data_IF_700214732124
#
_entry.id   IF_700214732124
#
_cell.length_a   1.000
_cell.length_b   1.000
_cell.length_c   1.000
_cell.angle_alpha   90.00
_cell.angle_beta   90.00
_cell.angle_gamma   90.00
#
_symmetry.space_group_name_H-M   'P 1'
#
loop_
_entity.id
_entity.type
_entity.pdbx_description
1 polymer ?
#
# COMPACT_ATOMS: atom_id res chain seq x y z
N UNK A 1 -3.58 34.24 -27.22
CA UNK A 1 -4.05 33.16 -27.31
C UNK A 1 -5.25 32.47 -27.05
N UNK A 2 -6.52 32.58 -27.55
CA UNK A 2 -7.30 32.16 -26.92
C UNK A 2 -7.21 30.52 -27.20
N UNK A 3 -7.50 29.43 -26.61
CA UNK A 3 -7.72 27.69 -27.14
C UNK A 3 -8.67 27.78 -27.62
N UNK A 4 -9.17 27.70 -28.65
CA UNK A 4 -10.39 27.11 -29.29
C UNK A 4 -10.57 25.60 -29.06
N UNK A 5 -11.25 24.72 -28.11
CA UNK A 5 -11.55 23.41 -28.29
C UNK A 5 -11.17 22.81 -29.34
N UNK A 6 -12.52 22.86 -30.02
CA UNK A 6 -12.76 22.68 -31.90
C UNK A 6 -13.08 23.33 -32.92
N UNK A 7 -12.69 23.70 -34.12
CA UNK A 7 -13.19 24.76 -34.70
C UNK A 7 -13.30 23.55 -36.21
N UNK A 8 -14.87 23.99 -36.02
CA UNK A 8 -15.24 23.42 -37.74
C UNK A 8 -15.32 24.47 -38.71
N UNK A 9 -14.21 24.67 -39.74
CA UNK A 9 -14.00 25.35 -40.73
C UNK A 9 -15.13 25.54 -41.69
N UNK A 10 -15.33 25.98 -43.12
CA UNK A 10 -16.40 26.07 -44.25
C UNK A 10 -16.02 24.78 -44.83
N UNK A 11 -17.14 24.01 -44.92
CA UNK A 11 -17.19 22.82 -45.92
C UNK A 11 -16.88 21.69 -45.00
N UNK A 12 -16.73 21.60 -43.59
CA UNK A 12 -16.54 20.61 -42.67
C UNK A 12 -18.39 20.62 -41.84
N UNK A 13 -19.04 19.80 -43.42
CA UNK A 13 -20.48 19.69 -42.35
C UNK A 13 -20.38 18.04 -42.47
N UNK A 14 -22.03 17.55 -41.72
CA UNK A 14 -22.18 16.61 -41.11
C UNK A 14 -21.11 15.38 -40.13
N UNK A 15 -20.55 15.84 -39.51
CA UNK A 15 -19.98 15.97 -38.47
C UNK A 15 -20.70 14.94 -37.42
N UNK A 16 -20.14 14.22 -36.23
CA UNK A 16 -21.10 13.61 -35.37
C UNK A 16 -20.08 13.93 -34.24
N UNK A 17 -19.90 14.56 -33.43
CA UNK A 17 -19.48 14.58 -32.39
C UNK A 17 -20.02 14.84 -30.46
N UNK A 18 -19.87 13.81 -30.07
CA UNK A 18 -20.45 13.23 -28.93
C UNK A 18 -19.00 12.35 -27.59
N UNK A 19 -19.22 12.54 -26.29
CA UNK A 19 -18.33 12.14 -25.66
C UNK A 19 -17.04 12.20 -25.59
N UNK A 20 -17.02 14.03 -25.73
CA UNK A 20 -15.85 14.78 -25.47
C UNK A 20 -15.80 15.47 -24.57
N UNK A 21 -14.89 15.89 -23.50
CA UNK A 21 -14.38 16.68 -22.52
C UNK A 21 -13.68 18.19 -22.96
N UNK A 22 -14.86 19.23 -23.03
CA UNK A 22 -14.50 20.68 -23.31
C UNK A 22 -14.35 21.42 -22.08
N UNK A 23 -12.99 21.38 -21.78
CA UNK A 23 -12.56 22.12 -20.43
C UNK A 23 -11.72 23.26 -20.68
N UNK A 24 -11.70 23.98 -19.77
CA UNK A 24 -11.14 25.37 -19.78
C UNK A 24 -10.55 25.98 -20.87
N UNK A 25 -11.45 26.08 -21.85
CA UNK A 25 -10.76 26.68 -23.34
C UNK A 25 -11.05 27.95 -23.29
N UNK A 26 -10.79 28.77 -24.37
CA UNK A 26 -11.29 30.07 -24.18
C UNK A 26 -12.66 30.22 -24.82
N UNK A 27 -12.79 29.50 -25.91
CA UNK A 27 -13.89 29.14 -26.59
C UNK A 27 -13.81 27.45 -27.11
N UNK A 28 -15.31 26.74 -26.41
CA UNK A 28 -14.99 25.37 -26.75
C UNK A 28 -15.44 24.49 -27.88
N UNK A 29 -16.29 25.38 -28.96
CA UNK A 29 -16.42 24.99 -29.83
C UNK A 29 -16.53 26.16 -31.02
N UNK A 30 -16.22 25.94 -32.01
CA UNK A 30 -16.67 26.86 -33.28
C UNK A 30 -16.73 25.90 -34.45
N UNK A 31 -18.59 26.13 -34.26
CA UNK A 31 -18.93 25.20 -36.13
C UNK A 31 -19.71 26.30 -37.07
N UNK A 32 -19.84 25.42 -38.51
CA UNK A 32 -20.36 25.84 -39.12
C UNK A 32 -22.07 24.97 -39.25
N UNK A 33 -23.32 25.14 -39.81
CA UNK A 33 -24.22 24.39 -39.78
C UNK A 33 -24.23 22.63 -40.09
N UNK A 34 -25.21 22.23 -40.00
CA UNK A 34 -24.90 20.79 -39.96
C UNK A 34 -24.22 19.34 -39.33
N UNK A 35 -23.78 20.38 -38.44
CA UNK A 35 -22.72 19.52 -37.65
C UNK A 35 -23.53 18.72 -36.04
N UNK A 36 -23.71 17.71 -35.93
CA UNK A 36 -23.97 17.10 -34.69
C UNK A 36 -23.23 16.78 -33.45
N UNK A 37 -24.32 17.37 -32.52
CA UNK A 37 -23.57 17.29 -30.67
C UNK A 37 -23.65 16.28 -29.99
N UNK A 38 -24.64 15.13 -30.35
CA UNK A 38 -25.03 14.31 -29.96
C UNK A 38 -25.48 13.20 -30.47
N UNK A 39 -25.13 12.07 -30.16
CA UNK A 39 -25.57 10.42 -31.10
C UNK A 39 -27.09 10.32 -30.00
N UNK A 40 -28.17 9.59 -30.32
CA UNK A 40 -29.07 9.03 -29.62
C UNK A 40 -29.28 8.74 -28.07
N UNK A 41 -28.03 8.85 -27.82
CA UNK A 41 -27.72 8.10 -26.14
C UNK A 41 -27.25 9.23 -25.35
N UNK A 42 -25.77 10.20 -25.73
CA UNK A 42 -25.08 10.96 -25.52
C UNK A 42 -24.80 12.17 -25.95
N UNK A 43 -24.02 13.44 -25.52
CA UNK A 43 -23.86 14.59 -26.04
C UNK A 43 -22.20 14.92 -25.70
N UNK A 44 -21.77 16.15 -25.25
CA UNK A 44 -20.24 16.29 -25.00
C UNK A 44 -20.19 17.29 -23.63
N UNK A 45 -19.21 16.59 -22.74
CA UNK A 45 -19.64 17.36 -21.46
C UNK A 45 -18.86 18.75 -21.67
N UNK A 46 -19.60 19.86 -21.02
CA UNK A 46 -19.32 21.57 -20.72
C UNK A 46 -18.95 21.61 -19.84
N UNK A 47 -17.47 22.30 -19.13
CA UNK A 47 -17.71 23.02 -18.06
C UNK A 47 -18.18 24.13 -17.84
N UNK A 48 -19.13 24.68 -18.84
CA UNK A 48 -19.79 25.80 -18.86
C UNK A 48 -21.26 25.52 -19.19
N UNK A 49 -21.69 24.65 -18.52
CA UNK A 49 -22.43 23.95 -19.09
C UNK A 49 -23.94 24.31 -17.92
N UNK A 50 -25.08 25.11 -17.63
CA UNK A 50 -25.55 25.35 -16.52
C UNK A 50 -26.28 24.93 -16.21
N UNK A 51 -27.38 23.66 -16.78
CA UNK A 51 -28.48 23.13 -16.58
C UNK A 51 -28.11 22.44 -15.57
N UNK A 52 -29.79 21.94 -15.13
CA UNK A 52 -29.72 20.45 -14.06
C UNK A 52 -30.07 19.62 -14.71
N UNK A 53 -29.67 18.01 -14.20
CA UNK A 53 -29.95 16.65 -14.32
C UNK A 53 -31.13 16.37 -13.22
N UNK A 54 -32.16 16.72 -13.00
CA UNK A 54 -32.85 15.96 -12.14
C UNK A 54 -33.25 14.80 -11.54
N UNK A 55 -32.52 13.78 -13.14
CA UNK A 55 -33.32 12.53 -13.10
C UNK A 55 -31.94 11.94 -12.63
N UNK A 56 -30.68 11.94 -12.16
CA UNK A 56 -29.24 11.76 -11.36
C UNK A 56 -29.06 10.76 -12.92
N UNK A 57 -29.31 10.52 -14.17
CA UNK A 57 -28.57 9.71 -15.17
C UNK A 57 -27.27 10.47 -16.05
N UNK A 58 -26.55 10.81 -15.23
CA UNK A 58 -25.36 11.99 -16.37
C UNK A 58 -26.03 12.65 -17.30
N UNK A 59 -27.36 12.87 -17.95
CA UNK A 59 -27.99 14.27 -18.59
C UNK A 59 -28.58 14.93 -18.34
N UNK A 60 -27.93 16.45 -18.67
CA UNK A 60 -28.68 17.48 -18.42
C UNK A 60 -30.33 17.60 -19.31
N UNK A 61 -31.16 18.07 -18.86
CA UNK A 61 -32.70 17.84 -18.98
C UNK A 61 -32.83 19.46 -19.75
N UNK A 62 -31.54 20.00 -20.33
CA UNK A 62 -31.30 20.80 -21.81
C UNK A 62 -30.68 21.27 -22.38
N UNK A 63 -30.92 21.43 -23.47
CA UNK A 63 -29.71 21.42 -24.36
C UNK A 63 -28.80 22.65 -24.30
N UNK A 64 -27.69 22.47 -24.31
CA UNK A 64 -26.50 23.14 -24.36
C UNK A 64 -26.19 24.15 -25.24
N UNK A 65 -26.31 25.13 -25.66
CA UNK A 65 -26.35 25.87 -27.06
C UNK A 65 -24.90 26.74 -26.91
N UNK A 66 -24.45 25.74 -28.38
CA UNK A 66 -22.74 26.08 -28.99
C UNK A 66 -23.16 27.48 -29.82
N UNK A 67 -23.75 27.48 -30.26
CA UNK A 67 -24.41 28.77 -31.07
C UNK A 67 -25.36 29.47 -31.30
N UNK A 68 -25.56 31.03 -31.09
CA UNK A 68 -26.49 31.06 -30.58
C UNK A 68 -27.30 31.90 -32.43
N UNK A 69 -26.20 31.82 -33.15
CA UNK A 69 -26.83 32.72 -34.34
C UNK A 69 -25.67 31.89 -35.56
N UNK A 70 -26.28 30.63 -36.03
CA UNK A 70 -27.48 30.04 -36.18
C UNK A 70 -27.79 29.36 -34.69
N UNK A 71 -28.71 29.01 -34.42
CA UNK A 71 -28.89 28.28 -33.13
C UNK A 71 -28.42 26.57 -33.21
N UNK A 72 -27.53 26.04 -32.73
CA UNK A 72 -26.18 25.13 -32.55
C UNK A 72 -26.41 24.31 -31.59
N UNK A 73 -27.10 23.21 -30.83
CA UNK A 73 -27.36 23.01 -29.97
C UNK A 73 -26.79 21.37 -29.53
N UNK A 74 -25.95 20.86 -28.57
CA UNK A 74 -26.01 19.31 -28.04
C UNK A 74 -27.37 19.30 -27.12
N UNK A 75 -28.26 18.30 -27.42
CA UNK A 75 -29.39 17.71 -26.71
C UNK A 75 -29.54 17.12 -25.86
N UNK A 76 -28.10 16.70 -25.41
CA UNK A 76 -27.67 15.44 -24.78
C UNK A 76 -26.35 15.79 -23.68
N UNK A 77 -26.27 16.88 -23.24
CA UNK A 77 -25.11 17.52 -22.46
C UNK A 77 -24.55 16.80 -21.18
N UNK A 78 -23.65 16.38 -21.40
CA UNK A 78 -23.02 15.32 -20.21
C UNK A 78 -23.06 16.26 -18.77
N UNK A 79 -23.67 15.83 -17.98
CA UNK A 79 -23.34 16.24 -16.36
C UNK A 79 -22.26 15.67 -15.47
N UNK A 80 -21.42 16.14 -14.93
CA UNK A 80 -20.48 15.09 -14.07
C UNK A 80 -19.99 16.10 -13.18
N UNK A 81 -20.57 15.86 -11.87
CA UNK A 81 -20.22 16.63 -11.03
C UNK A 81 -20.07 15.69 -9.80
N UNK A 82 -19.47 14.41 -9.65
CA UNK A 82 -19.28 13.88 -8.90
C UNK A 82 -17.94 13.51 -8.88
N UNK A 83 -17.34 13.27 -8.05
CA UNK A 83 -15.93 12.91 -7.53
C UNK A 83 -15.55 11.65 -7.58
N UNK A 84 -14.52 10.80 -8.34
CA UNK A 84 -14.46 9.37 -8.04
C UNK A 84 -14.53 8.58 -6.52
N UNK A 85 -15.02 7.98 -6.46
CA UNK A 85 -15.39 7.30 -5.52
C UNK A 85 -14.07 6.16 -4.97
N UNK A 86 -13.16 6.06 -4.09
CA UNK A 86 -12.19 4.87 -3.77
C UNK A 86 -12.57 4.43 -3.05
N UNK A 87 -12.78 2.60 -3.05
CA UNK A 87 -12.55 2.03 -1.94
C UNK A 87 -11.18 1.24 -1.81
N UNK A 88 -10.64 1.14 -0.58
CA UNK A 88 -9.31 0.63 -0.77
C UNK A 88 -9.70 -1.01 -0.15
N UNK A 89 -9.66 -2.40 -0.73
CA UNK A 89 -9.80 -3.58 -0.87
C UNK A 89 -8.91 -4.04 0.08
N UNK A 90 -7.32 -3.56 -0.27
CA UNK A 90 -6.09 -3.99 0.60
C UNK A 90 -5.05 -3.40 0.08
N UNK A 91 -3.58 -2.91 0.92
CA UNK A 91 -3.53 -3.56 2.03
C UNK A 91 -4.91 -3.29 3.18
N UNK A 92 -4.92 -3.97 4.60
CA UNK A 92 -6.08 -3.29 5.10
C UNK A 92 -5.64 -2.30 6.28
N UNK A 93 -6.11 -1.74 7.27
CA UNK A 93 -5.73 -0.59 7.70
C UNK A 93 -4.99 -1.38 8.92
N UNK A 94 -3.82 -0.64 9.40
CA UNK A 94 -2.62 -1.04 10.33
C UNK A 94 -2.00 -2.56 9.87
N UNK A 95 -2.48 -3.20 8.98
CA UNK A 95 -1.64 -4.05 8.33
C UNK A 95 0.16 -4.27 7.92
N UNK A 96 0.60 -4.76 8.90
CA UNK A 96 2.10 -4.66 8.88
C UNK A 96 3.11 -5.51 7.72
N UNK A 97 3.86 -4.90 6.86
CA UNK A 97 4.37 -5.46 5.85
C UNK A 97 5.97 -5.08 6.01
N UNK A 98 7.13 -6.23 5.44
CA UNK A 98 8.60 -6.28 5.75
C UNK A 98 9.06 -5.10 4.45
N UNK A 99 10.25 -5.44 4.62
CA UNK A 99 10.92 -4.48 3.60
C UNK A 99 10.22 -4.97 2.39
N UNK A 100 10.20 -5.54 1.74
CA UNK A 100 9.20 -5.67 -0.01
C UNK A 100 7.94 -5.21 0.21
N UNK A 101 7.69 -3.85 -0.39
CA UNK A 101 6.50 -3.25 -0.80
C UNK A 101 5.38 -4.07 -0.89
N UNK A 102 4.15 -4.00 -0.21
CA UNK A 102 3.25 -4.70 -0.66
C UNK A 102 2.42 -4.52 -1.88
N UNK A 103 1.27 -5.39 -2.27
CA UNK A 103 0.63 -5.37 -2.99
C UNK A 103 -1.05 -4.49 -2.87
N UNK A 104 -1.28 -3.46 -3.60
CA UNK A 104 -2.54 -2.73 -3.19
C UNK A 104 -4.01 -3.48 -4.02
N UNK A 105 -5.45 -3.15 -3.90
CA UNK A 105 -5.92 -3.74 -4.56
C UNK A 105 -7.30 -2.50 -4.48
N UNK A 106 -7.49 -2.35 -5.28
CA UNK A 106 -9.10 -1.03 -5.27
C UNK A 106 -10.41 -1.26 -6.12
N UNK A 107 -11.19 -0.62 -5.57
CA UNK A 107 -12.09 -0.44 -6.33
C UNK A 107 -12.65 0.92 -6.29
N UNK A 108 -12.97 1.64 -7.44
CA UNK A 108 -12.94 3.08 -7.93
C UNK A 108 -14.96 2.82 -8.80
N UNK A 109 -15.12 3.47 -8.37
CA UNK A 109 -16.86 4.14 -8.86
C UNK A 109 -16.69 5.21 -9.45
N UNK A 110 -16.35 5.27 -10.76
CA UNK A 110 -16.26 6.38 -11.41
C UNK A 110 -16.74 6.12 -12.98
N UNK A 111 -17.56 6.56 -13.87
CA UNK A 111 -17.72 6.39 -15.31
C UNK A 111 -16.35 7.10 -16.22
N UNK A 112 -16.11 8.25 -15.86
CA UNK A 112 -15.15 8.96 -16.82
C UNK A 112 -13.78 9.28 -15.88
N UNK A 113 -13.36 8.12 -15.49
CA UNK A 113 -11.90 8.44 -14.77
C UNK A 113 -10.87 8.76 -15.92
N UNK A 114 -10.19 9.64 -15.65
CA UNK A 114 -8.74 10.09 -16.02
C UNK A 114 -7.62 9.40 -15.52
N UNK A 115 -7.38 9.98 -14.53
CA UNK A 115 -5.91 9.61 -13.69
C UNK A 115 -5.98 9.26 -12.72
N UNK A 116 -4.93 7.95 -12.40
CA UNK A 116 -4.75 7.32 -10.82
C UNK A 116 -3.94 7.43 -10.22
N UNK A 117 -3.54 7.82 -9.24
CA UNK A 117 -1.99 8.35 -8.20
C UNK A 117 -2.12 7.30 -6.97
N UNK A 118 -1.13 7.57 -6.29
CA UNK A 118 -1.16 7.34 -5.09
C UNK A 118 0.25 8.10 -4.39
N UNK A 119 0.18 8.40 -3.18
CA UNK A 119 0.83 8.95 -2.35
C UNK A 119 1.38 8.05 -0.90
N UNK A 120 3.13 7.92 -0.61
CA UNK A 120 3.46 7.23 0.79
C UNK A 120 3.72 8.72 1.44
N UNK A 121 3.72 9.54 1.22
CA UNK A 121 4.73 10.64 1.85
C UNK A 121 3.51 11.88 2.52
N UNK A 122 2.38 11.96 2.43
CA UNK A 122 1.29 12.63 2.30
C UNK A 122 0.99 13.93 1.05
N UNK A 123 1.33 13.31 -0.46
CA UNK A 123 0.97 14.29 -1.20
C UNK A 123 2.09 14.79 -1.68
N UNK A 124 3.58 14.82 -1.42
CA UNK A 124 4.92 15.69 -1.60
C UNK A 124 5.45 14.97 -2.93
N UNK A 125 5.37 13.71 -3.00
CA UNK A 125 5.11 12.45 -4.01
C UNK A 125 4.34 12.16 -4.49
N UNK A 126 3.99 11.86 -5.80
CA UNK A 126 2.63 11.23 -6.90
C UNK A 126 3.29 10.14 -7.61
N UNK A 127 2.67 8.80 -7.41
CA UNK A 127 2.93 7.83 -8.39
C UNK A 127 1.79 7.64 -8.95
N UNK A 128 1.75 7.72 -10.76
CA UNK A 128 0.28 7.17 -11.11
C UNK A 128 0.15 5.29 -11.20
N UNK A 129 -0.41 4.89 -11.38
CA UNK A 129 -0.94 3.62 -11.67
C UNK A 129 -2.11 3.52 -12.87
N UNK A 130 -2.46 2.93 -13.22
CA UNK A 130 -3.34 2.53 -13.91
C UNK A 130 -4.37 1.36 -13.81
N UNK A 131 -3.82 0.33 -13.22
CA UNK A 131 -4.47 -1.02 -12.61
C UNK A 131 -5.38 -0.65 -11.42
N UNK A 132 -5.90 -2.03 -11.18
CA UNK A 132 -6.82 -2.12 -10.01
C UNK A 132 -6.07 -2.64 -8.48
N UNK A 133 -5.01 -3.49 -9.30
CA UNK A 133 -4.30 -4.20 -8.11
C UNK A 133 -2.88 -4.24 -8.97
N UNK A 134 -2.41 -3.68 -8.35
CA UNK A 134 -0.37 -3.50 -8.31
C UNK A 134 0.09 -3.36 -7.35
N UNK A 135 1.51 -2.95 -7.20
CA UNK A 135 2.27 -3.22 -6.15
C UNK A 135 3.11 -1.65 -5.97
N UNK A 136 3.02 -0.99 -4.82
CA UNK A 136 3.57 -0.14 -4.75
C UNK A 136 5.24 0.29 -5.19
N UNK A 137 5.52 1.01 -5.47
CA UNK A 137 7.08 1.12 -6.10
C UNK A 137 8.17 0.69 -5.14
N UNK A 138 8.73 -0.16 -5.21
CA UNK A 138 9.85 -0.26 -4.17
C UNK A 138 10.77 0.44 -3.92
N UNK A 139 11.16 1.35 -4.54
CA UNK A 139 12.61 2.10 -3.81
C UNK A 139 11.24 3.64 -3.21
N UNK A 140 10.43 3.87 -3.15
CA UNK A 140 9.58 4.73 -2.37
C UNK A 140 8.95 4.21 -1.37
N UNK A 141 8.70 2.69 -1.38
CA UNK A 141 8.67 2.16 -0.18
C UNK A 141 9.86 1.81 1.10
N UNK A 142 11.01 1.63 0.12
CA UNK A 142 12.63 1.63 0.97
C UNK A 142 13.02 2.91 1.78
N UNK A 143 12.45 4.24 0.88
CA UNK A 143 12.69 5.60 1.47
C UNK A 143 12.12 5.70 2.26
N UNK A 144 10.58 5.46 2.98
CA UNK A 144 10.02 5.66 4.07
C UNK A 144 10.51 5.17 5.25
N UNK A 145 10.53 5.47 6.25
CA UNK A 145 11.20 4.89 7.49
C UNK A 145 10.21 3.70 7.94
N UNK A 146 10.94 3.04 9.28
CA UNK A 146 9.63 1.83 9.24
C UNK A 146 9.08 2.70 10.63
N UNK A 147 7.40 1.64 10.92
CA UNK A 147 6.81 2.34 11.68
C UNK A 147 5.25 3.35 10.37
N UNK A 148 4.68 3.46 11.20
CA UNK A 148 3.47 4.06 10.38
C UNK A 148 3.67 4.99 9.08
N UNK A 149 3.00 4.30 7.94
CA UNK A 149 3.33 4.77 6.74
C UNK A 149 1.82 5.12 6.46
N UNK A 150 1.33 6.26 5.71
CA UNK A 150 0.00 7.05 5.38
C UNK A 150 -0.03 6.82 4.11
N UNK A 151 -1.11 6.03 3.72
CA UNK A 151 -1.10 5.79 2.15
C UNK A 151 -2.37 6.95 1.68
N UNK A 152 -2.54 7.40 0.18
CA UNK A 152 -3.38 8.64 0.40
C UNK A 152 -3.39 7.59 -1.48
N UNK A 153 -4.62 7.40 -1.90
CA UNK A 153 -4.87 6.98 -3.46
C UNK A 153 -5.88 8.46 -4.02
N UNK A 154 -5.47 8.66 -4.93
CA UNK A 154 -6.23 9.30 -5.37
C UNK A 154 -6.43 9.01 -7.26
N UNK A 155 -8.16 9.64 -7.11
CA UNK A 155 -8.22 10.02 -8.55
C UNK A 155 -9.15 11.19 -9.28
N UNK A 156 -8.76 11.13 -10.58
CA UNK A 156 -9.50 12.24 -10.81
C UNK A 156 -10.36 11.65 -12.20
N UNK A 157 -11.38 12.44 -12.41
CA UNK A 157 -12.13 12.13 -13.77
C UNK A 157 -11.98 13.16 -14.99
N UNK A 158 -12.52 13.22 -16.04
CA UNK A 158 -12.28 13.61 -17.11
C UNK A 158 -12.81 15.66 -16.95
N UNK A 159 -14.20 15.40 -15.83
CA UNK A 159 -14.97 16.89 -15.51
C UNK A 159 -13.83 17.47 -14.54
N UNK A 160 -13.01 16.51 -14.30
CA UNK A 160 -11.71 16.58 -13.40
C UNK A 160 -12.73 17.59 -11.59
N UNK A 161 -13.20 16.56 -11.68
CA UNK A 161 -13.33 16.51 -9.94
C UNK A 161 -12.43 15.67 -9.82
N UNK A 162 -11.90 15.69 -7.97
CA UNK A 162 -11.05 14.56 -7.73
C UNK A 162 -11.38 14.23 -6.39
N UNK A 163 -11.28 12.74 -6.05
CA UNK A 163 -11.56 11.66 -4.97
C UNK A 163 -10.21 11.27 -4.45
N UNK A 164 -10.36 11.11 -2.93
CA UNK A 164 -9.42 10.34 -2.54
C UNK A 164 -9.59 8.98 -1.59
N UNK A 165 -9.02 8.20 -1.08
CA UNK A 165 -9.10 7.03 -0.28
C UNK A 165 -8.10 7.37 0.36
N UNK A 166 -7.86 7.00 1.61
CA UNK A 166 -6.58 7.10 2.49
C UNK A 166 -6.66 5.92 3.74
N UNK A 167 -5.52 4.95 3.84
CA UNK A 167 -5.44 3.85 4.80
C UNK A 167 -3.59 4.24 5.65
N UNK A 168 -3.51 3.88 6.98
CA UNK A 168 -2.33 3.91 7.44
C UNK A 168 -1.88 2.06 7.34
N UNK A 169 -0.85 2.02 7.12
CA UNK A 169 -0.14 0.55 6.90
C UNK A 169 1.03 0.84 8.40
N UNK A 170 1.94 -0.62 8.45
CA UNK A 170 2.78 -0.54 9.82
C UNK A 170 4.39 -1.21 8.46
N UNK A 171 4.81 -0.41 8.17
CA UNK A 171 6.29 -0.86 8.03
C UNK A 171 7.35 -1.62 8.95
N UNK A 172 7.68 -2.75 8.70
CA UNK A 172 8.78 -3.58 9.78
C UNK A 172 9.98 -4.18 9.14
N UNK A 173 11.23 -3.81 8.47
CA UNK A 173 11.74 -3.92 7.64
C UNK A 173 13.49 -4.38 9.21
N UNK A 174 12.84 -4.16 9.98
CA UNK A 174 14.08 -4.16 11.40
C UNK A 174 13.69 -5.94 11.89
N UNK A 175 15.37 -6.17 12.03
CA UNK A 175 14.96 -7.49 12.48
C UNK A 175 15.20 -7.71 14.21
N UNK A 176 14.45 -8.38 15.04
CA UNK A 176 14.73 -8.84 16.06
C UNK A 176 16.13 -8.72 17.14
N UNK A 177 16.48 -8.09 17.84
CA UNK A 177 17.88 -7.58 18.74
C UNK A 177 17.88 -8.35 19.98
N UNK A 178 18.31 -9.46 19.75
CA UNK A 178 18.57 -10.22 21.44
C UNK A 178 19.48 -10.24 22.08
N UNK A 179 19.63 -9.35 23.40
CA UNK A 179 20.87 -9.35 24.49
C UNK A 179 20.66 -10.63 25.28
N UNK A 180 21.54 -10.84 25.15
CA UNK A 180 22.28 -12.46 26.18
C UNK A 180 22.87 -11.80 27.65
N UNK A 181 21.87 -11.49 28.27
CA UNK A 181 22.23 -11.09 29.61
C UNK A 181 22.70 -12.42 31.16
N UNK A 182 22.11 -13.45 30.68
CA UNK A 182 22.82 -14.62 31.38
C UNK A 182 22.45 -16.07 30.07
N UNK A 183 23.23 -17.17 29.96
CA UNK A 183 24.56 -16.98 30.75
C UNK A 183 25.46 -16.34 30.23
N UNK A 184 26.54 -15.94 30.61
CA UNK A 184 28.32 -15.11 30.62
C UNK A 184 29.37 -15.98 29.76
N UNK A 185 29.57 -15.81 28.99
CA UNK A 185 30.86 -16.16 28.18
C UNK A 185 31.85 -17.02 28.76
N UNK A 186 31.71 -18.51 28.62
CA UNK A 186 32.68 -19.83 29.25
C UNK A 186 32.43 -19.68 30.78
N UNK A 187 30.70 -19.63 31.11
CA UNK A 187 30.16 -19.87 31.96
C UNK A 187 29.99 -21.35 32.31
N UNK A 188 30.96 -21.99 33.40
CA UNK A 188 30.43 -23.37 33.33
C UNK A 188 29.35 -23.99 34.29
N UNK A 189 28.33 -25.29 33.76
CA UNK A 189 27.72 -25.46 34.32
C UNK A 189 27.93 -27.08 34.40
N UNK A 190 27.40 -27.88 35.16
CA UNK A 190 27.47 -29.28 36.08
C UNK A 190 26.36 -30.23 35.44
N UNK A 191 25.73 -30.51 36.17
CA UNK A 191 24.58 -31.38 36.04
C UNK A 191 23.12 -30.88 36.03
N UNK A 192 23.31 -29.32 36.31
CA UNK A 192 22.17 -28.45 36.47
C UNK A 192 22.38 -27.37 35.47
N UNK A 193 21.39 -28.09 34.59
CA UNK A 193 21.69 -26.88 32.74
C UNK A 193 21.51 -25.56 33.14
N UNK A 194 21.91 -24.51 32.36
CA UNK A 194 22.31 -22.99 32.76
C UNK A 194 20.35 -22.88 32.32
N UNK A 195 19.88 -21.66 33.47
CA UNK A 195 19.15 -20.42 33.45
C UNK A 195 19.61 -19.86 32.32
N UNK A 196 19.04 -19.39 31.26
CA UNK A 196 19.06 -18.14 30.53
C UNK A 196 17.60 -17.17 30.85
N UNK A 197 18.13 -15.58 30.64
CA UNK A 197 18.07 -14.57 30.71
C UNK A 197 18.42 -13.57 29.41
N UNK A 198 17.09 -13.61 28.52
CA UNK A 198 17.41 -12.52 27.69
C UNK A 198 16.64 -10.98 27.74
N UNK A 199 16.78 -10.34 26.40
CA UNK A 199 16.05 -9.29 26.34
C UNK A 199 15.83 -9.68 25.01
N UNK A 200 14.77 -9.25 24.12
CA UNK A 200 14.44 -9.25 22.69
C UNK A 200 13.45 -7.53 22.75
N UNK A 201 14.35 -6.92 21.71
CA UNK A 201 13.73 -5.33 21.40
C UNK A 201 13.36 -5.84 20.19
N UNK A 202 12.34 -5.86 19.91
CA UNK A 202 11.21 -6.13 18.87
C UNK A 202 9.73 -5.61 19.14
N UNK A 203 9.37 -4.80 18.22
CA UNK A 203 7.43 -4.76 18.49
C UNK A 203 6.82 -5.31 17.86
N UNK A 204 6.91 -6.08 17.16
CA UNK A 204 5.81 -7.36 16.27
C UNK A 204 6.95 -8.78 16.45
N UNK A 205 7.63 -9.00 17.93
CA UNK A 205 7.87 -10.27 18.17
C UNK A 205 6.87 -11.29 18.20
N UNK A 206 7.12 -12.49 17.17
CA UNK A 206 6.11 -13.56 16.53
C UNK A 206 6.85 -14.49 17.92
N UNK A 207 7.99 -15.12 17.60
CA UNK A 207 8.67 -16.37 18.10
C UNK A 207 10.05 -16.05 18.68
N UNK A 208 10.32 -16.36 19.36
CA UNK A 208 11.91 -17.08 19.91
C UNK A 208 11.63 -18.51 19.98
N UNK A 209 12.75 -18.82 19.50
CA UNK A 209 13.93 -20.06 20.20
C UNK A 209 14.68 -20.71 20.22
N UNK A 210 15.83 -21.35 21.07
CA UNK A 210 17.17 -21.68 20.97
C UNK A 210 17.77 -22.72 20.54
N UNK A 211 18.83 -23.19 20.21
CA UNK A 211 19.39 -24.47 20.01
C UNK A 211 20.49 -24.27 21.20
N UNK A 212 21.25 -25.39 20.95
CA UNK A 212 22.81 -26.08 21.36
C UNK A 212 23.32 -27.11 20.69
N UNK A 213 23.04 -27.20 19.33
CA UNK A 213 23.89 -27.23 18.25
C UNK A 213 23.85 -26.97 17.27
N UNK A 214 24.12 -25.70 17.14
CA UNK A 214 24.51 -24.84 15.45
C UNK A 214 22.65 -24.52 14.98
N UNK A 215 21.95 -25.33 15.71
CA UNK A 215 20.15 -24.91 15.03
C UNK A 215 19.71 -26.57 14.29
N UNK A 216 20.56 -27.40 14.59
CA UNK A 216 20.10 -28.76 14.37
C UNK A 216 18.71 -28.85 14.81
N UNK A 217 18.63 -28.73 16.13
CA UNK A 217 17.60 -28.49 16.89
C UNK A 217 16.81 -27.64 17.70
N UNK A 218 15.79 -26.90 17.66
CA UNK A 218 15.68 -25.70 18.14
C UNK A 218 14.33 -26.03 18.41
N UNK A 219 14.03 -25.29 19.85
CA UNK A 219 13.51 -25.18 20.91
C UNK A 219 12.64 -23.88 20.88
N UNK A 220 11.09 -24.08 21.03
CA UNK A 220 10.31 -23.05 21.63
C UNK A 220 10.68 -22.46 22.76
N UNK A 221 11.01 -21.07 23.34
CA UNK A 221 11.41 -20.49 24.36
C UNK A 221 9.62 -20.42 24.84
N UNK A 222 9.86 -20.12 26.26
CA UNK A 222 8.53 -19.84 26.99
C UNK A 222 8.11 -18.98 27.76
N UNK A 223 9.61 -17.81 27.79
CA UNK A 223 9.93 -16.91 28.52
C UNK A 223 11.47 -16.61 28.56
N UNK A 224 11.17 -14.94 28.57
CA UNK A 224 12.78 -14.60 28.29
C UNK A 224 13.53 -14.56 29.14
N UNK A 225 13.16 -15.02 30.61
CA UNK A 225 13.94 -16.12 31.58
C UNK A 225 13.47 -17.20 31.66
N UNK A 226 14.12 -18.24 32.11
CA UNK A 226 14.00 -19.67 31.64
C UNK A 226 15.38 -20.84 31.63
N UNK A 227 14.82 -21.42 32.54
CA UNK A 227 15.75 -22.80 32.75
C UNK A 227 15.60 -23.77 31.24
N UNK A 228 16.80 -23.98 30.29
CA UNK A 228 17.25 -25.05 29.15
C UNK A 228 16.38 -26.63 29.84
N UNK A 229 15.61 -26.91 28.93
CA UNK A 229 14.97 -28.44 29.46
C UNK A 229 16.25 -28.98 30.17
N UNK A 230 15.57 -30.22 31.10
CA UNK A 230 16.57 -31.34 31.53
C UNK A 230 17.32 -32.31 30.92
N UNK A 231 16.09 -32.60 30.43
CA UNK A 231 16.63 -33.95 29.26
C UNK A 231 16.88 -33.84 28.04
N UNK A 232 16.87 -32.66 27.65
CA UNK A 232 18.09 -32.15 26.65
C UNK A 232 19.25 -31.92 26.54
N UNK A 233 19.67 -31.10 28.05
CA UNK A 233 20.43 -31.21 28.67
C UNK A 233 21.75 -32.09 29.20
N UNK A 234 20.65 -33.22 29.77
CA UNK A 234 21.62 -35.02 30.05
C UNK A 234 22.22 -35.64 29.15
N UNK A 235 21.57 -35.10 27.61
CA UNK A 235 21.84 -35.42 26.41
C UNK A 235 22.97 -35.10 25.66
N UNK A 236 23.44 -34.39 26.21
CA UNK A 236 24.85 -33.36 25.59
C UNK A 236 25.81 -33.96 26.39
N UNK A 237 26.71 -34.06 25.33
CA UNK A 237 28.30 -33.93 25.86
C UNK A 237 28.65 -33.03 26.08
N UNK A 238 29.76 -33.42 27.51
CA UNK A 238 30.93 -32.40 28.06
C UNK A 238 31.83 -31.59 27.50
N UNK A 239 32.44 -30.63 27.60
CA UNK A 239 32.82 -29.65 26.94
C UNK A 239 32.44 -28.30 26.07
N UNK A 240 32.88 -27.71 25.17
CA UNK A 240 32.01 -26.38 24.79
C UNK A 240 30.99 -26.28 23.92
N UNK A 241 29.96 -25.87 24.28
CA UNK A 241 28.58 -25.71 24.03
C UNK A 241 28.08 -24.59 23.27
N UNK A 242 27.73 -23.94 22.16
CA UNK A 242 27.31 -22.68 21.65
C UNK A 242 25.69 -22.58 22.28
N UNK A 243 25.40 -21.84 22.74
CA UNK A 243 23.77 -21.33 23.33
C UNK A 243 23.34 -20.61 22.38
N UNK A 244 22.58 -20.65 20.87
CA UNK A 244 21.74 -19.90 20.50
C UNK A 244 20.68 -19.80 20.44
N UNK A 245 20.14 -18.45 20.10
CA UNK A 245 19.12 -17.95 20.71
C UNK A 245 18.40 -17.49 19.26
N UNK A 246 17.38 -17.36 18.91
CA UNK A 246 16.68 -16.74 17.81
C UNK A 246 15.50 -16.40 17.90
N UNK A 247 14.96 -15.08 17.07
CA UNK A 247 13.76 -14.10 17.09
C UNK A 247 13.18 -14.40 15.76
N UNK A 248 11.78 -14.30 15.52
CA UNK A 248 11.59 -13.75 14.32
C UNK A 248 10.28 -12.99 14.82
N UNK A 249 10.13 -12.09 13.82
CA UNK A 249 8.79 -11.20 13.91
C UNK A 249 7.71 -11.15 12.87
N UNK A 250 6.41 -11.15 13.11
CA UNK A 250 5.48 -10.88 12.34
C UNK A 250 5.47 -11.22 10.84
N UNK A 251 6.17 -10.08 10.21
CA UNK A 251 6.51 -10.08 8.91
C UNK A 251 7.90 -10.91 8.30
N UNK A 252 8.41 -11.35 9.52
CA UNK A 252 9.46 -12.38 9.47
C UNK A 252 10.67 -12.11 9.40
N UNK A 253 11.17 -10.65 9.45
CA UNK A 253 12.34 -10.70 10.03
C UNK A 253 12.92 -11.45 11.59
N UNK A 254 14.45 -11.89 10.70
CA UNK A 254 15.30 -12.53 11.75
C UNK A 254 16.25 -12.26 12.68
N UNK A 255 16.25 -12.35 13.67
CA UNK A 255 17.83 -11.85 14.58
C UNK A 255 17.86 -13.42 15.28
N UNK A 256 19.96 -13.38 15.95
CA UNK A 256 20.08 -13.90 16.51
C UNK A 256 20.80 -13.63 17.18
N UNK A 257 21.34 -14.38 18.28
CA UNK A 257 22.54 -14.24 19.46
C UNK A 257 23.00 -15.77 19.79
N UNK A 258 24.30 -15.49 19.98
CA UNK A 258 24.92 -16.86 20.99
C UNK A 258 25.77 -16.48 22.06
N UNK A 259 25.86 -17.52 22.68
CA UNK A 259 27.19 -17.31 23.85
C UNK A 259 27.92 -19.31 23.72
N UNK A 260 28.88 -18.77 23.93
CA UNK A 260 29.86 -19.86 24.53
C UNK A 260 29.91 -20.29 26.12
N UNK A 261 29.38 -21.34 26.06
CA UNK A 261 29.18 -22.01 27.61
C UNK A 261 29.81 -23.72 27.81
N UNK A 262 30.04 -23.93 28.71
CA UNK A 262 30.85 -24.97 29.00
C UNK A 262 29.89 -26.17 30.28
N UNK A 263 29.81 -27.20 29.64
CA UNK A 263 29.10 -28.62 30.19
C UNK A 263 30.27 -29.20 30.98
N UNK A 264 29.83 -29.61 32.33
CA UNK A 264 30.87 -30.55 32.83
C UNK A 264 30.09 -31.22 34.20
N UNK A 265 30.19 -32.82 33.40
CA UNK A 265 29.38 -33.53 34.51
C UNK A 265 30.07 -33.82 36.14
N UNK A 266 29.53 -33.64 36.70
CA UNK A 266 30.54 -34.21 38.26
C UNK A 266 31.21 -35.39 37.96
N UNK A 267 32.60 -35.60 37.92
CA UNK A 267 32.81 -37.05 37.98
C UNK A 267 32.28 -37.32 39.98
N UNK A 268 31.44 -38.05 40.01
CA UNK A 268 31.66 -39.29 41.03
C UNK A 268 32.57 -39.93 41.69
N UNK A 269 33.49 -39.24 42.58
CA UNK A 269 34.65 -40.16 43.19
C UNK A 269 34.16 -40.96 43.20
N UNK A 270 34.23 -42.44 43.41
CA UNK A 270 34.07 -43.58 43.77
C UNK A 270 35.04 -43.65 44.72
N UNK A 271 35.01 -43.25 45.75
CA UNK A 271 35.85 -43.37 47.09
C UNK A 271 35.99 -45.03 47.27
#
# INVERSE_FOLDING_TARGET
NQLTGINFEGGCELNLLFSNFFRKNGLHALTVLNNKWNNSEIGNYWDNYTGIDANEDGVGDKPHNISTSPLIQDFLPIVDNLSPEINVVSPYNNSIHGATAPSFNLSISEKYIDETWYSLDGGVTNISFTGLTETFDQAKWEDSDDGKVLIRFYASDKAGNEGFSEIQIEKDSIAPIITINQPVFEEVFDDSPPMYNISVDELHLYVFWYSLDDGINNYTGTGLVSMINQTLWDGLQDGELTLHFYAKDEVGNYGESSVLIIKRTSQIEQS
#
